data_IF_763913683627
#
_entry.id   IF_763913683627
#
_cell.length_a   1.000
_cell.length_b   1.000
_cell.length_c   1.000
_cell.angle_alpha   90.00
_cell.angle_beta   90.00
_cell.angle_gamma   90.00
#
_symmetry.space_group_name_H-M   'P 1'
#
loop_
_entity.id
_entity.type
_entity.pdbx_description
1 polymer ?
#
# COMPACT_ATOMS: atom_id res chain seq x y z
N UNK A 1 8.64 -83.90 -25.48
CA UNK A 1 7.72 -82.32 -26.12
C UNK A 1 7.21 -81.83 -24.63
N UNK A 2 7.61 -81.25 -23.83
CA UNK A 2 6.55 -81.01 -22.85
C UNK A 2 6.73 -79.56 -23.11
N UNK A 3 5.39 -79.05 -23.04
CA UNK A 3 5.50 -77.57 -22.95
C UNK A 3 5.13 -77.03 -21.46
N UNK A 4 5.85 -76.19 -20.72
CA UNK A 4 5.43 -75.20 -19.61
C UNK A 4 4.52 -74.21 -19.89
N UNK A 5 3.55 -74.10 -19.27
CA UNK A 5 2.85 -73.06 -18.72
C UNK A 5 3.02 -72.34 -17.88
N UNK A 6 3.57 -70.72 -17.94
CA UNK A 6 3.87 -70.33 -17.13
C UNK A 6 2.67 -69.16 -16.95
N UNK A 7 2.31 -69.37 -15.97
CA UNK A 7 0.85 -68.54 -15.86
C UNK A 7 1.37 -67.07 -14.79
N UNK A 8 1.09 -65.66 -15.40
CA UNK A 8 1.54 -64.54 -15.03
C UNK A 8 0.39 -63.86 -13.96
N UNK A 9 0.34 -64.02 -12.75
CA UNK A 9 -0.27 -63.45 -11.97
C UNK A 9 -0.32 -61.75 -11.75
N UNK A 10 -1.48 -61.41 -12.25
CA UNK A 10 -1.71 -59.85 -12.37
C UNK A 10 -1.71 -59.30 -10.66
N UNK A 11 -0.81 -58.86 -10.31
CA UNK A 11 -1.34 -58.05 -8.65
C UNK A 11 -1.92 -57.06 -8.70
N UNK A 12 -3.18 -56.66 -8.78
CA UNK A 12 -3.60 -55.08 -8.87
C UNK A 12 -3.29 -54.45 -7.70
N UNK A 13 -2.18 -53.52 -7.44
CA UNK A 13 -2.06 -52.78 -6.58
C UNK A 13 -2.77 -51.67 -6.59
N UNK A 14 -3.78 -51.46 -5.58
CA UNK A 14 -4.51 -50.21 -5.00
C UNK A 14 -3.47 -49.28 -4.25
N UNK A 15 -3.42 -48.22 -5.74
CA UNK A 15 -2.46 -46.59 -4.84
C UNK A 15 -3.69 -46.19 -4.19
N UNK A 16 -4.40 -46.20 -2.79
CA UNK A 16 -4.74 -45.01 -1.80
C UNK A 16 -4.11 -43.87 -2.24
N UNK A 17 -4.89 -43.36 -2.71
CA UNK A 17 -4.88 -41.48 -3.15
C UNK A 17 -5.30 -40.99 -1.75
N UNK A 18 -4.27 -41.13 -0.68
CA UNK A 18 -4.37 -40.37 0.18
C UNK A 18 -5.03 -38.89 -0.34
N UNK A 19 -6.32 -38.24 -0.24
CA UNK A 19 -6.80 -37.02 -0.88
C UNK A 19 -6.32 -36.36 0.53
N UNK A 20 -5.28 -35.10 0.31
CA UNK A 20 -5.10 -34.53 1.03
C UNK A 20 -5.93 -33.86 1.06
N UNK A 21 -6.96 -33.51 2.17
CA UNK A 21 -7.94 -32.76 2.65
C UNK A 21 -7.22 -31.39 2.68
N UNK A 22 -7.81 -30.65 2.08
CA UNK A 22 -7.56 -28.96 1.30
C UNK A 22 -9.09 -28.67 2.93
N UNK A 23 -8.41 -27.81 4.11
CA UNK A 23 -8.72 -27.49 5.01
C UNK A 23 -9.57 -26.10 4.54
N UNK A 24 -10.89 -26.07 3.76
CA UNK A 24 -11.43 -25.10 3.34
C UNK A 24 -11.51 -24.64 4.45
N UNK A 25 -10.93 -22.89 4.57
CA UNK A 25 -11.62 -22.11 5.37
C UNK A 25 -13.07 -21.74 5.38
N UNK A 26 -13.32 -21.41 6.53
CA UNK A 26 -14.70 -21.05 6.59
C UNK A 26 -14.77 -19.44 5.72
N UNK A 27 -16.28 -19.29 5.04
CA UNK A 27 -16.24 -18.32 4.53
C UNK A 27 -16.01 -17.01 5.79
N UNK A 28 -15.83 -16.68 6.47
CA UNK A 28 -15.59 -16.22 7.50
C UNK A 28 -14.41 -15.84 7.58
N UNK A 29 -13.16 -16.78 7.96
CA UNK A 29 -11.99 -16.99 7.69
C UNK A 29 -11.38 -16.14 6.74
N UNK A 30 -12.13 -16.40 5.31
CA UNK A 30 -11.48 -16.31 3.94
C UNK A 30 -12.15 -14.57 4.08
N UNK A 31 -12.90 -14.06 4.42
CA UNK A 31 -13.23 -12.65 4.57
C UNK A 31 -12.44 -11.61 5.47
N UNK A 32 -11.73 -12.35 6.70
CA UNK A 32 -10.90 -11.97 7.68
C UNK A 32 -9.54 -11.84 7.24
N UNK A 33 -9.07 -12.82 5.97
CA UNK A 33 -7.98 -13.14 5.70
C UNK A 33 -7.91 -11.82 4.70
N UNK A 34 -8.71 -11.65 3.54
CA UNK A 34 -9.18 -10.80 2.59
C UNK A 34 -8.92 -9.19 3.05
N UNK A 35 -9.99 -8.92 4.42
CA UNK A 35 -9.50 -8.10 5.54
C UNK A 35 -8.22 -7.29 5.34
N UNK A 36 -6.99 -8.30 5.86
CA UNK A 36 -6.28 -8.53 6.53
C UNK A 36 -5.29 -8.23 5.23
N UNK A 37 -5.12 -8.26 4.12
CA UNK A 37 -4.06 -8.14 2.86
C UNK A 37 -4.98 -7.20 2.68
N UNK A 38 -6.14 -6.46 2.59
CA UNK A 38 -6.42 -5.20 2.04
C UNK A 38 -6.10 -3.78 3.14
N UNK A 39 -5.77 -4.10 4.03
CA UNK A 39 -5.41 -3.11 5.13
C UNK A 39 -3.72 -3.30 5.26
N UNK A 40 -3.47 -4.44 4.75
CA UNK A 40 -1.46 -4.26 3.97
C UNK A 40 -1.42 -3.51 3.28
N UNK A 41 -2.38 -3.71 1.85
CA UNK A 41 -2.26 -2.93 0.51
C UNK A 41 -2.32 -1.45 0.72
N UNK A 42 -3.13 -1.49 1.56
CA UNK A 42 -3.34 0.00 1.58
C UNK A 42 -2.70 1.12 2.84
N UNK A 43 -1.71 0.11 3.68
CA UNK A 43 -0.62 0.37 4.57
C UNK A 43 1.02 0.82 3.41
N UNK A 44 0.86 -0.35 2.51
CA UNK A 44 2.04 0.16 0.93
C UNK A 44 1.68 1.61 0.77
N UNK A 45 0.56 2.01 0.76
CA UNK A 45 0.84 3.48 -0.11
C UNK A 45 1.91 4.29 0.90
N UNK A 46 1.08 4.72 1.91
CA UNK A 46 2.39 5.74 2.84
C UNK A 46 3.40 5.40 2.89
N UNK A 47 3.56 4.11 2.54
CA UNK A 47 5.40 3.45 2.35
C UNK A 47 5.80 4.44 1.06
N UNK A 48 4.97 4.00 -0.01
CA UNK A 48 5.37 4.79 -1.63
C UNK A 48 5.41 5.92 -1.60
N UNK A 49 3.84 6.51 -0.69
CA UNK A 49 4.19 8.03 -0.84
C UNK A 49 4.86 8.33 0.38
N UNK A 50 5.88 8.21 0.68
CA UNK A 50 7.03 8.73 1.77
C UNK A 50 8.60 8.43 0.64
N UNK A 51 8.24 7.16 0.54
CA UNK A 51 9.60 6.73 -0.46
C UNK A 51 9.41 7.52 -1.82
N UNK A 52 8.70 8.00 -2.24
CA UNK A 52 8.68 8.77 -3.61
C UNK A 52 8.65 9.89 -3.29
N UNK A 53 8.31 10.76 -2.16
CA UNK A 53 9.08 12.08 -1.41
C UNK A 53 10.60 12.09 -1.42
N UNK A 54 10.97 10.96 -0.63
CA UNK A 54 12.59 11.32 -0.40
C UNK A 54 13.56 10.84 -1.38
N UNK A 55 12.70 10.07 -2.48
CA UNK A 55 13.55 10.03 -3.90
C UNK A 55 13.29 10.50 -5.03
N UNK A 56 12.02 11.84 -4.84
CA UNK A 56 11.90 12.96 -5.76
C UNK A 56 10.93 12.33 -6.58
N UNK A 57 10.89 11.13 -6.77
CA UNK A 57 9.62 10.16 -8.35
C UNK A 57 8.59 10.51 -7.94
N UNK A 58 8.18 11.62 -9.23
CA UNK A 58 6.74 12.22 -9.19
C UNK A 58 5.88 11.00 -9.96
N UNK A 59 6.79 10.37 -10.49
CA UNK A 59 5.68 9.87 -11.43
C UNK A 59 5.20 8.32 -10.51
N UNK A 60 6.37 7.70 -9.22
CA UNK A 60 5.43 6.97 -8.45
C UNK A 60 4.93 7.38 -7.46
N UNK A 61 4.75 8.99 -7.04
CA UNK A 61 3.57 9.27 -6.07
C UNK A 61 2.76 9.57 -6.58
N UNK A 62 2.51 10.21 -7.95
CA UNK A 62 1.05 9.94 -8.86
C UNK A 62 0.53 8.45 -9.46
N UNK A 63 1.37 7.50 -9.02
CA UNK A 63 1.17 6.34 -9.57
C UNK A 63 -0.11 6.01 -8.42
N UNK A 64 -0.12 6.39 -7.32
CA UNK A 64 -1.07 6.31 -5.84
C UNK A 64 -2.23 7.06 -6.08
N UNK A 65 -2.46 8.06 -7.16
CA UNK A 65 -3.92 8.40 -6.64
C UNK A 65 -4.75 8.00 -8.02
N UNK A 66 -6.14 8.29 -7.29
CA UNK A 66 -7.01 7.87 -8.60
C UNK A 66 -7.34 9.02 -9.15
N UNK A 67 -7.73 8.91 -10.86
CA UNK A 67 -7.57 9.82 -11.95
C UNK A 67 -8.50 11.17 -11.48
N UNK A 68 -9.77 11.42 -10.65
CA UNK A 68 -10.65 12.05 -9.95
C UNK A 68 -10.26 12.47 -8.69
N UNK A 69 -9.09 12.29 -8.01
CA UNK A 69 -8.72 12.47 -6.62
C UNK A 69 -8.56 13.85 -6.64
N UNK A 70 -8.59 13.96 -5.05
CA UNK A 70 -8.86 15.62 -3.92
C UNK A 70 -7.54 15.69 -2.89
N UNK A 71 -6.74 17.15 -3.54
CA UNK A 71 -5.89 16.93 -2.13
C UNK A 71 -6.10 18.63 -1.67
N UNK A 72 -6.53 18.10 -0.92
CA UNK A 72 -6.27 19.06 0.39
C UNK A 72 -5.03 19.54 1.24
N UNK A 73 -4.33 20.73 1.00
CA UNK A 73 -2.62 20.63 1.03
C UNK A 73 -2.70 22.38 1.77
N UNK A 74 -3.62 23.13 2.25
CA UNK A 74 -3.91 24.35 3.26
C UNK A 74 -5.39 24.63 3.54
N UNK A 75 -5.78 25.66 4.25
CA UNK A 75 -7.01 26.22 3.65
C UNK A 75 -7.64 26.84 2.99
N UNK A 76 -8.73 26.32 2.27
CA UNK A 76 -8.80 26.73 1.01
C UNK A 76 -8.50 26.27 -0.12
N UNK A 77 -7.25 25.67 0.06
CA UNK A 77 -6.43 25.45 -1.07
C UNK A 77 -6.64 24.09 -1.46
N UNK A 78 -7.17 23.44 -2.61
CA UNK A 78 -7.49 21.95 -3.01
C UNK A 78 -6.85 22.00 -4.13
N UNK A 79 -6.06 21.13 -4.56
CA UNK A 79 -6.23 20.45 -6.09
C UNK A 79 -6.85 19.26 -6.81
N UNK A 80 -7.54 19.21 -7.39
CA UNK A 80 -8.35 18.01 -7.82
C UNK A 80 -8.37 17.39 -9.33
N UNK A 81 -8.34 16.33 -9.32
CA UNK A 81 -7.27 15.27 -10.70
C UNK A 81 -5.73 15.12 -10.76
N UNK A 82 -5.25 14.39 -11.33
CA UNK A 82 -3.66 14.34 -11.25
C UNK A 82 -3.06 15.02 -11.73
N UNK A 83 -3.57 15.67 -12.47
CA UNK A 83 -2.56 17.28 -13.71
C UNK A 83 -1.98 18.12 -12.16
N UNK A 84 -3.60 18.58 -11.22
CA UNK A 84 -3.56 19.50 -10.93
C UNK A 84 -2.58 19.27 -9.34
N UNK A 85 -2.85 17.98 -9.04
CA UNK A 85 -2.17 17.09 -7.85
C UNK A 85 -0.98 17.17 -7.99
N UNK A 86 -0.25 16.74 -9.08
CA UNK A 86 1.23 16.95 -9.72
C UNK A 86 1.76 17.80 -9.64
N UNK A 87 1.44 19.26 -9.99
CA UNK A 87 1.27 20.27 -10.13
C UNK A 87 1.66 20.83 -8.87
N UNK A 88 1.01 20.65 -7.62
CA UNK A 88 0.97 21.08 -6.61
C UNK A 88 2.34 20.06 -5.69
N UNK A 89 2.23 18.91 -6.00
CA UNK A 89 3.36 18.23 -5.28
C UNK A 89 4.39 18.77 -6.16
N UNK A 90 5.18 18.89 -7.07
CA UNK A 90 6.20 19.55 -7.97
C UNK A 90 7.22 20.79 -7.20
N UNK A 91 5.80 21.72 -6.83
CA UNK A 91 5.77 23.18 -6.41
C UNK A 91 5.97 23.13 -5.28
N UNK A 92 5.79 21.94 -3.79
CA UNK A 92 6.17 21.63 -2.75
C UNK A 92 7.96 21.45 -2.50
N UNK A 93 8.03 21.94 -1.46
CA UNK A 93 9.23 22.02 -0.73
C UNK A 93 9.76 20.16 -0.63
N UNK A 94 8.95 19.27 -0.05
CA UNK A 94 9.38 17.93 -0.84
C UNK A 94 9.89 17.53 -2.04
N UNK A 95 9.21 18.35 -2.85
CA UNK A 95 9.81 17.70 -4.06
C UNK A 95 11.32 18.82 -4.56
N UNK A 96 11.70 19.77 -4.11
CA UNK A 96 12.39 20.53 -4.43
C UNK A 96 13.77 19.44 -4.61
N UNK A 97 14.71 19.55 -5.60
CA UNK A 97 15.68 19.03 -5.51
C UNK A 97 17.02 19.55 -4.61
N UNK A 98 16.52 20.66 -3.97
CA UNK A 98 17.84 21.37 -3.21
C UNK A 98 17.29 21.13 -1.92
N UNK A 99 16.09 20.82 -1.76
CA UNK A 99 15.73 19.97 -0.11
C UNK A 99 16.59 19.00 0.26
N UNK A 100 17.05 19.16 1.46
CA UNK A 100 17.53 17.85 2.59
C UNK A 100 16.60 17.44 3.38
N UNK A 101 15.33 17.42 3.01
CA UNK A 101 14.63 16.49 3.94
C UNK A 101 13.92 15.32 3.09
N UNK A 102 14.37 14.48 3.92
CA UNK A 102 13.72 12.68 3.88
C UNK A 102 12.92 12.66 4.76
N UNK A 103 11.57 11.58 4.43
CA UNK A 103 10.28 11.26 5.46
C UNK A 103 11.33 9.70 6.06
N UNK A 104 10.65 10.26 7.52
CA UNK A 104 10.97 8.80 8.14
C UNK A 104 10.03 7.44 7.57
N UNK A 105 10.68 6.60 7.51
CA UNK A 105 10.02 5.60 7.31
C UNK A 105 10.32 3.75 8.05
N UNK A 106 9.51 3.17 9.03
CA UNK A 106 8.02 3.62 8.77
C UNK A 106 7.21 5.05 9.13
N UNK A 107 6.46 5.47 8.70
CA UNK A 107 5.61 6.30 9.74
C UNK A 107 5.52 6.23 11.21
N UNK A 108 5.76 6.89 11.74
CA UNK A 108 5.28 6.15 13.18
C UNK A 108 4.11 6.23 14.18
N UNK A 109 3.07 6.88 12.97
CA UNK A 109 1.86 6.75 13.48
C UNK A 109 1.31 6.18 12.24
N UNK A 110 0.19 5.25 11.98
CA UNK A 110 -0.19 4.13 10.95
C UNK A 110 -1.72 3.85 11.32
N UNK A 111 -2.62 4.54 10.78
CA UNK A 111 -3.78 3.63 10.75
C UNK A 111 -4.70 3.44 9.55
N UNK A 112 -4.90 2.02 9.20
CA UNK A 112 -5.85 1.88 8.28
C UNK A 112 -7.24 0.97 8.27
N UNK A 113 -7.99 1.32 7.57
CA UNK A 113 -9.22 1.16 7.44
C UNK A 113 -9.88 0.45 6.39
N UNK A 114 -10.76 -0.76 6.28
CA UNK A 114 -11.18 -0.69 5.38
C UNK A 114 -12.72 -1.82 5.15
N UNK A 115 -13.74 -1.37 4.44
CA UNK A 115 -15.07 -1.43 4.10
C UNK A 115 -15.62 -1.99 2.28
N UNK A 116 -15.45 -3.01 2.51
CA UNK A 116 -15.17 -3.74 0.71
C UNK A 116 -14.19 -2.63 0.17
N UNK A 117 -14.42 -2.27 -1.01
CA UNK A 117 -13.67 -1.42 -2.25
C UNK A 117 -13.52 0.13 -1.76
N UNK A 118 -13.60 0.42 -0.02
CA UNK A 118 -13.01 1.40 -0.02
C UNK A 118 -12.36 1.61 1.29
N UNK A 119 -11.34 2.39 1.90
CA UNK A 119 -10.70 2.30 3.23
C UNK A 119 -10.24 3.73 3.24
N UNK A 120 -9.72 4.05 4.52
CA UNK A 120 -9.22 5.31 4.81
C UNK A 120 -7.76 4.72 5.54
N UNK A 121 -6.65 5.82 5.13
CA UNK A 121 -5.31 5.48 5.99
C UNK A 121 -5.18 6.55 6.76
N UNK A 122 -4.77 6.84 7.91
CA UNK A 122 -4.41 7.92 8.54
C UNK A 122 -2.79 7.94 9.04
N UNK A 123 -2.30 8.61 8.87
CA UNK A 123 -0.63 8.43 8.96
C UNK A 123 0.18 9.84 9.83
N UNK A 124 0.85 9.66 10.49
CA UNK A 124 1.76 10.68 10.97
C UNK A 124 3.44 10.12 11.21
N UNK A 125 4.37 11.18 10.11
CA UNK A 125 5.50 10.50 10.18
C UNK A 125 6.53 12.39 10.47
N UNK A 126 8.01 12.18 10.37
CA UNK A 126 8.98 13.05 10.44
C UNK A 126 9.45 13.74 9.17
N UNK A 127 9.69 14.38 8.74
CA UNK A 127 10.68 15.03 8.03
C UNK A 127 11.95 15.39 8.77
N UNK A 128 13.28 14.65 8.24
CA UNK A 128 14.14 14.61 8.57
C UNK A 128 15.35 15.56 7.94
N UNK A 129 15.51 16.53 8.34
CA UNK A 129 16.35 17.27 8.04
C UNK A 129 18.50 16.66 7.75
N UNK A 130 18.76 16.02 6.14
CA UNK A 130 19.84 15.12 6.29
C UNK A 130 20.92 15.54 6.92
N UNK A 131 21.64 16.59 6.86
CA UNK A 131 22.49 17.30 7.35
C UNK A 131 22.58 17.83 8.50
N UNK A 132 21.71 17.64 9.42
CA UNK A 132 21.85 18.21 10.56
C UNK A 132 21.39 16.88 11.16
N UNK A 133 20.43 15.59 11.00
CA UNK A 133 19.86 14.82 11.40
C UNK A 133 18.68 14.87 12.54
N UNK A 134 18.12 16.10 12.62
CA UNK A 134 17.02 16.84 13.40
C UNK A 134 15.48 16.57 12.68
N UNK A 135 14.67 16.47 13.60
CA UNK A 135 13.68 16.53 12.79
C UNK A 135 13.38 17.68 12.33
N UNK A 136 12.88 18.22 11.21
CA UNK A 136 12.57 19.43 11.08
C UNK A 136 10.78 19.98 10.83
N UNK A 137 10.15 19.01 11.16
CA UNK A 137 8.56 19.14 11.06
C UNK A 137 8.12 17.61 11.03
N UNK A 138 6.95 17.93 11.44
CA UNK A 138 6.11 16.94 11.70
C UNK A 138 4.59 17.22 10.50
N UNK A 139 4.62 15.79 9.93
CA UNK A 139 3.87 16.08 8.82
C UNK A 139 2.76 14.88 8.97
N UNK A 140 1.71 14.91 8.57
CA UNK A 140 0.70 13.84 8.92
C UNK A 140 -0.76 13.86 7.13
N UNK A 141 -1.60 13.14 7.61
CA UNK A 141 -2.79 12.88 6.44
C UNK A 141 -3.28 11.67 7.05
N UNK A 142 -4.51 12.25 6.11
CA UNK A 142 -6.08 11.69 6.52
C UNK A 142 -6.19 11.24 4.90
N UNK A 143 -6.10 9.93 4.21
CA UNK A 143 -6.39 9.46 2.94
C UNK A 143 -7.96 8.59 2.77
N UNK A 144 -8.43 9.19 1.79
CA UNK A 144 -9.39 8.34 1.83
C UNK A 144 -9.35 7.29 0.66
N UNK A 145 -9.30 6.13 0.44
CA UNK A 145 -8.33 5.21 -0.85
C UNK A 145 -9.91 3.91 -1.28
N UNK A 146 -9.95 4.10 -2.66
CA UNK A 146 -10.60 3.28 -3.24
C UNK A 146 -10.29 2.12 -3.27
N UNK A 147 -10.53 1.01 -3.78
CA UNK A 147 -9.98 -0.19 -5.26
C UNK A 147 -10.56 0.26 -6.07
N UNK A 148 -9.95 0.49 -7.09
CA UNK A 148 -9.84 0.84 -8.84
C UNK A 148 -9.38 -0.08 -9.45
N UNK A 149 -9.93 -0.68 -10.74
CA UNK A 149 -9.27 -1.97 -11.36
C UNK A 149 -8.24 -2.77 -10.08
N UNK A 150 -9.07 -3.19 -9.35
CA UNK A 150 -8.09 -4.21 -8.38
C UNK A 150 -7.04 -3.04 -7.52
N UNK A 151 -6.86 -2.16 -7.81
CA UNK A 151 -5.60 -1.50 -7.02
C UNK A 151 -6.23 -0.86 -5.91
N UNK A 152 -6.07 -0.24 -5.28
CA UNK A 152 -6.05 0.49 -4.03
C UNK A 152 -5.28 2.22 -4.38
N UNK A 153 -6.02 3.12 -4.53
CA UNK A 153 -6.01 4.05 -4.70
C UNK A 153 -6.29 5.53 -4.30
N UNK A 154 -5.12 6.29 -4.11
CA UNK A 154 -5.75 7.45 -2.72
C UNK A 154 -7.38 8.33 -3.67
N UNK A 155 -8.60 8.24 -3.27
CA UNK A 155 -9.48 9.49 -4.06
C UNK A 155 -9.63 10.63 -3.23
N UNK A 156 -8.60 10.84 -2.29
CA UNK A 156 -8.71 12.16 -1.55
C UNK A 156 -8.01 12.18 -0.38
N UNK A 157 -6.91 13.50 0.06
CA UNK A 157 -5.90 13.32 0.95
C UNK A 157 -6.48 14.56 1.52
N UNK A 158 -5.99 14.82 2.91
CA UNK A 158 -6.31 16.17 3.31
C UNK A 158 -4.89 16.12 4.30
N UNK A 159 -3.65 16.35 4.05
CA UNK A 159 -2.56 16.92 4.44
C UNK A 159 -2.27 18.24 5.44
N UNK A 160 -1.35 17.80 6.62
CA UNK A 160 -1.05 18.82 7.34
C UNK A 160 0.31 18.36 7.75
N UNK A 161 0.99 19.61 7.92
CA UNK A 161 2.51 19.34 8.37
C UNK A 161 2.73 20.73 9.24
N UNK A 162 3.50 20.36 10.66
CA UNK A 162 3.42 20.90 11.68
C UNK A 162 5.02 21.58 11.50
N UNK A 163 5.67 22.75 10.98
CA UNK A 163 7.40 22.99 11.18
C UNK A 163 7.60 22.91 13.19
N UNK A 164 8.52 22.47 13.43
CA UNK A 164 9.17 22.44 14.65
C UNK A 164 10.24 23.89 14.58
N UNK A 165 9.91 24.51 15.71
CA UNK A 165 11.03 25.74 16.29
C UNK A 165 12.17 25.08 16.66
N UNK A 166 12.97 24.70 16.06
CA UNK A 166 14.58 24.11 16.67
C UNK A 166 15.29 25.43 16.95
#
# INVERSE_FOLDING_TARGET
MRKLLIGCALGTLIVAASACGGSGGTPASEKALQRQADIYEISQIEKSFHESMSKKDIEEMMSLWAPNATFTYGPGQTATGTAQIRKTWLGSPSFEPATHWISDHPAYKLEATVNGDRGTLHFECHFIDVDTGKVAAVTGGDFDVARIDGRWLITRMVGSTAQLVV
#
